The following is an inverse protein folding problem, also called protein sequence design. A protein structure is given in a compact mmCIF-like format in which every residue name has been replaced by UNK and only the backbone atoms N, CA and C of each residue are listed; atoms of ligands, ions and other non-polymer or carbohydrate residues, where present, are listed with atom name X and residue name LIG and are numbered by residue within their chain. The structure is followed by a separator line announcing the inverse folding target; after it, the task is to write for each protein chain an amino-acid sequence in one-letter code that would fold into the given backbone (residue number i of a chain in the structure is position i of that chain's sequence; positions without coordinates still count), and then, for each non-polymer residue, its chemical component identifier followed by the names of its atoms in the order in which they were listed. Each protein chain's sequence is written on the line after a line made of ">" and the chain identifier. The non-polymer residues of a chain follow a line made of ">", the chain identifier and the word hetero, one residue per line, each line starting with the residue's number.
data_IF_092664184023
#
_entry.id   IF_092664184023
#
_cell.length_a   1.000
_cell.length_b   1.000
_cell.length_c   1.000
_cell.angle_alpha   90.00
_cell.angle_beta   90.00
_cell.angle_gamma   90.00
#
_symmetry.space_group_name_H-M   'P 1'
#
loop_
_entity.id
_entity.type
_entity.pdbx_description
1 polymer ?
#
# COMPACT_ATOMS: atom_id res chain seq x y z
N UNK A 1 -0.27 -52.69 30.19
CA UNK A 1 0.59 -51.29 31.09
C UNK A 1 1.90 -51.06 30.41
N UNK A 2 2.64 -51.53 29.43
CA UNK A 2 3.51 -51.04 28.69
C UNK A 2 3.02 -50.21 27.62
N UNK A 3 1.81 -49.87 27.06
CA UNK A 3 1.64 -48.82 26.17
C UNK A 3 1.11 -47.77 27.38
N UNK A 4 0.64 -47.48 27.94
CA UNK A 4 0.32 -46.81 29.19
C UNK A 4 1.75 -45.87 29.63
N UNK A 5 3.11 -46.28 29.66
CA UNK A 5 3.97 -46.39 29.90
C UNK A 5 4.78 -45.51 28.90
N UNK A 6 4.63 -45.75 27.83
CA UNK A 6 5.41 -45.02 26.18
C UNK A 6 4.57 -44.18 26.25
N UNK A 7 3.23 -43.61 26.26
CA UNK A 7 2.55 -42.66 26.40
C UNK A 7 2.93 -41.32 27.47
N UNK A 8 3.15 -41.70 28.11
CA UNK A 8 4.14 -41.05 29.84
C UNK A 8 4.93 -40.48 29.25
N UNK A 9 5.99 -41.58 28.50
CA UNK A 9 7.50 -40.98 28.45
C UNK A 9 7.55 -39.92 26.94
N UNK A 10 6.11 -40.27 25.98
CA UNK A 10 6.40 -39.12 25.34
C UNK A 10 5.70 -37.83 25.68
N UNK A 11 4.76 -37.59 26.61
CA UNK A 11 4.69 -36.36 26.92
C UNK A 11 5.65 -35.54 28.11
N UNK A 12 6.34 -36.32 28.36
CA UNK A 12 7.38 -35.62 29.14
C UNK A 12 8.51 -35.32 28.05
N UNK A 13 8.62 -36.01 27.16
CA UNK A 13 9.30 -35.89 25.79
C UNK A 13 9.35 -34.27 25.12
N UNK A 14 7.93 -33.85 25.13
CA UNK A 14 7.26 -32.71 24.43
C UNK A 14 7.04 -31.32 25.51
N UNK A 15 7.52 -31.63 26.42
CA UNK A 15 7.20 -30.18 27.79
C UNK A 15 8.77 -30.09 28.14
N UNK A 16 10.16 -30.09 27.11
CA UNK A 16 11.26 -29.68 27.27
C UNK A 16 11.53 -28.59 26.37
N UNK A 17 10.86 -28.77 25.74
CA UNK A 17 11.29 -27.49 24.29
C UNK A 17 10.50 -26.18 24.60
N UNK A 18 11.47 -25.72 25.08
CA UNK A 18 11.63 -23.93 25.67
C UNK A 18 11.66 -23.63 24.09
N UNK A 19 10.39 -22.79 23.70
CA UNK A 19 10.12 -22.16 22.03
C UNK A 19 10.65 -20.97 22.67
N UNK A 20 11.70 -20.47 22.40
CA UNK A 20 12.24 -18.93 22.61
C UNK A 20 11.48 -18.16 21.05
N UNK A 21 10.89 -17.34 21.49
CA UNK A 21 10.33 -16.18 20.54
C UNK A 21 11.84 -15.67 20.01
N UNK A 22 11.53 -15.09 18.64
CA UNK A 22 12.37 -14.38 18.23
C UNK A 22 12.77 -13.20 18.81
N UNK A 23 13.43 -12.05 19.16
CA UNK A 23 13.63 -10.64 20.27
C UNK A 23 13.25 -9.90 18.70
N UNK A 24 12.46 -9.36 18.82
CA UNK A 24 11.99 -8.32 18.15
C UNK A 24 13.68 -7.13 17.70
N UNK A 25 13.74 -6.86 16.51
CA UNK A 25 15.01 -5.81 16.45
C UNK A 25 14.75 -4.73 17.09
N UNK A 26 16.37 -3.89 17.10
CA UNK A 26 16.06 -2.59 17.96
C UNK A 26 15.36 -1.44 16.82
N UNK A 27 14.59 -0.60 17.66
CA UNK A 27 13.73 0.42 16.43
C UNK A 27 14.68 1.35 16.01
N UNK A 28 15.47 1.56 16.57
CA UNK A 28 16.68 2.56 16.17
C UNK A 28 17.49 2.18 15.12
N UNK A 29 18.12 0.85 15.00
CA UNK A 29 19.19 -0.48 14.29
C UNK A 29 17.68 -0.47 13.05
N UNK A 30 16.17 -0.60 13.01
CA UNK A 30 15.08 -0.84 11.88
C UNK A 30 15.21 0.83 11.36
N UNK A 31 14.84 1.82 11.81
CA UNK A 31 15.16 3.21 11.79
C UNK A 31 16.29 2.98 10.40
N UNK A 32 17.34 3.17 10.91
CA UNK A 32 18.67 2.89 10.21
C UNK A 32 18.88 2.34 9.02
N UNK A 33 17.89 1.41 9.18
CA UNK A 33 18.01 -0.12 7.66
C UNK A 33 16.78 0.94 6.79
N UNK A 34 15.78 1.42 7.11
CA UNK A 34 14.64 2.01 6.35
C UNK A 34 14.93 3.39 5.55
N UNK A 35 15.64 3.83 6.52
CA UNK A 35 16.66 5.08 6.04
C UNK A 35 17.79 4.84 4.93
N UNK A 36 18.81 3.74 4.93
CA UNK A 36 19.56 3.65 3.99
C UNK A 36 19.08 3.08 2.44
N UNK A 37 17.71 1.80 2.96
CA UNK A 37 17.30 1.45 1.47
C UNK A 37 16.47 2.39 1.11
N UNK A 38 15.46 3.24 1.42
CA UNK A 38 14.87 4.18 1.37
C UNK A 38 16.18 5.41 0.67
N UNK A 39 17.01 5.85 0.97
CA UNK A 39 17.94 6.46 0.35
C UNK A 39 19.37 5.94 -1.00
N UNK A 40 18.83 4.55 -0.78
CA UNK A 40 19.28 3.72 -2.15
C UNK A 40 18.20 4.23 -3.54
N UNK A 41 17.15 3.49 -3.21
CA UNK A 41 15.78 3.77 -3.64
C UNK A 41 15.55 5.07 -4.53
N UNK A 42 15.77 6.23 -3.86
CA UNK A 42 15.51 7.40 -4.33
C UNK A 42 16.76 8.35 -5.13
N UNK A 43 18.16 7.47 -4.76
CA UNK A 43 19.52 7.62 -5.70
C UNK A 43 19.40 7.18 -6.50
N UNK A 44 18.88 6.22 -6.68
CA UNK A 44 18.62 4.48 -8.03
C UNK A 44 17.96 5.59 -9.17
N UNK A 45 16.55 6.12 -8.43
CA UNK A 45 15.35 6.28 -9.51
C UNK A 45 15.45 7.90 -9.02
N UNK A 46 16.65 8.62 -9.19
CA UNK A 46 16.59 10.01 -8.76
C UNK A 46 15.35 10.96 -9.76
N UNK A 47 15.24 10.41 -11.03
CA UNK A 47 13.73 10.29 -12.22
C UNK A 47 12.76 10.26 -11.70
N UNK A 48 11.81 10.50 -10.90
CA UNK A 48 10.63 9.82 -10.71
C UNK A 48 9.35 9.92 -11.99
N UNK A 49 10.34 10.39 -13.22
CA UNK A 49 9.11 10.43 -14.52
C UNK A 49 9.51 9.27 -15.32
N UNK A 50 10.70 8.21 -15.10
CA UNK A 50 11.07 7.14 -15.56
C UNK A 50 10.12 6.18 -15.69
N UNK A 51 9.76 5.30 -16.58
CA UNK A 51 9.18 4.30 -16.77
C UNK A 51 9.93 2.92 -16.45
N UNK A 52 9.26 2.06 -16.10
CA UNK A 52 10.12 0.90 -15.57
C UNK A 52 9.74 -0.06 -16.99
N UNK A 53 10.52 -0.76 -17.16
CA UNK A 53 10.49 -2.35 -17.93
C UNK A 53 10.74 -3.39 -17.76
N UNK A 54 9.88 -4.20 -17.46
CA UNK A 54 9.69 -5.65 -17.62
C UNK A 54 8.85 -6.26 -18.33
N UNK A 55 8.98 -7.03 -19.32
CA UNK A 55 8.54 -7.63 -20.51
C UNK A 55 7.64 -6.28 -21.50
N UNK A 56 7.31 -5.42 -20.69
CA UNK A 56 6.37 -4.08 -21.54
C UNK A 56 6.89 -3.05 -20.51
N UNK A 57 6.70 -1.87 -21.32
CA UNK A 57 7.15 -0.15 -20.38
C UNK A 57 5.74 -0.18 -19.72
N UNK A 58 6.25 0.52 -18.68
CA UNK A 58 5.02 0.22 -17.69
C UNK A 58 5.43 1.80 -16.78
N UNK A 59 4.17 2.74 -16.68
CA UNK A 59 4.44 3.97 -16.84
C UNK A 59 4.50 4.57 -14.78
N UNK A 60 5.29 5.16 -14.49
CA UNK A 60 5.31 5.11 -12.76
C UNK A 60 4.19 5.29 -11.83
N UNK A 61 3.12 5.50 -12.29
CA UNK A 61 2.02 6.14 -11.69
C UNK A 61 0.64 4.70 -11.47
N UNK A 62 1.44 3.25 -12.16
CA UNK A 62 0.90 1.92 -11.81
C UNK A 62 1.33 1.48 -10.62
N UNK A 63 0.53 0.00 -10.29
CA UNK A 63 1.52 -0.57 -9.12
C UNK A 63 2.95 -0.97 -8.60
N UNK A 64 3.65 -0.85 -9.48
CA UNK A 64 4.90 -1.34 -9.55
C UNK A 64 5.55 0.05 -9.33
N UNK A 65 5.54 1.35 -8.78
CA UNK A 65 6.04 2.17 -7.91
C UNK A 65 4.86 2.43 -7.20
N UNK A 66 3.67 2.33 -7.55
CA UNK A 66 2.63 3.08 -6.49
C UNK A 66 3.17 2.38 -5.13
N UNK A 67 3.27 1.13 -5.09
CA UNK A 67 3.44 0.52 -3.59
C UNK A 67 4.64 0.83 -3.09
N UNK A 68 5.73 1.50 -3.65
CA UNK A 68 7.24 1.92 -3.45
C UNK A 68 6.26 3.36 -2.42
N UNK A 69 5.73 4.05 -3.07
CA UNK A 69 5.27 5.22 -2.59
C UNK A 69 4.29 5.40 -1.49
N UNK A 70 3.65 4.41 -1.23
CA UNK A 70 2.85 4.09 -0.12
C UNK A 70 3.70 3.82 1.20
N UNK A 71 4.85 2.84 0.79
CA UNK A 71 6.08 2.77 2.05
C UNK A 71 6.70 3.83 2.37
N UNK A 72 7.35 4.92 1.11
CA UNK A 72 7.65 6.09 0.89
C UNK A 72 7.13 7.19 2.74
N UNK A 73 5.60 7.12 2.67
CA UNK A 73 4.41 7.97 2.60
C UNK A 73 4.68 6.91 4.81
N UNK A 74 4.45 5.85 4.68
CA UNK A 74 4.42 5.09 5.83
C UNK A 74 5.82 5.54 6.73
N UNK A 75 6.94 5.78 5.83
CA UNK A 75 7.98 6.02 6.55
C UNK A 75 8.02 7.61 6.95
N UNK A 76 7.59 8.70 6.27
CA UNK A 76 7.16 9.87 6.51
C UNK A 76 6.90 10.22 7.66
N UNK A 77 5.67 9.51 8.24
CA UNK A 77 4.79 9.28 8.85
C UNK A 77 5.22 9.17 10.54
N UNK A 78 6.42 8.43 10.39
CA UNK A 78 7.32 7.61 11.76
C UNK A 78 8.55 8.52 11.65
N UNK A 79 9.25 9.32 10.50
CA UNK A 79 10.66 10.15 10.54
C UNK A 79 10.09 11.17 9.08
N UNK A 80 9.29 12.41 9.72
CA UNK A 80 9.63 13.42 8.29
C UNK A 80 10.87 13.87 8.05
N UNK A 81 10.41 13.74 6.64
CA UNK A 81 11.72 15.10 5.97
C UNK A 81 11.24 15.42 5.25
N UNK A 82 11.62 16.53 4.19
CA UNK A 82 11.24 17.54 2.92
C UNK A 82 11.27 16.88 2.05
N UNK A 83 12.28 15.89 2.26
CA UNK A 83 12.69 15.49 0.79
C UNK A 83 11.84 13.96 -0.02
N UNK A 84 11.51 13.44 1.20
CA UNK A 84 10.78 12.05 1.06
C UNK A 84 9.01 12.63 0.46
N UNK A 85 8.57 13.96 1.32
CA UNK A 85 7.16 14.49 0.84
C UNK A 85 7.46 14.81 -0.69
N UNK A 86 8.74 15.94 -0.91
CA UNK A 86 8.63 16.67 -1.72
C UNK A 86 8.90 15.55 -3.66
N UNK A 87 9.94 14.40 -3.06
CA UNK A 87 10.06 13.40 -4.01
C UNK A 87 8.51 12.76 -4.27
N UNK A 88 7.65 12.43 -3.48
CA UNK A 88 6.24 12.14 -3.50
C UNK A 88 5.52 12.83 -4.09
N UNK A 89 4.98 14.39 -3.57
CA UNK A 89 4.25 15.46 -4.50
C UNK A 89 4.93 15.64 -5.94
N UNK A 90 6.00 15.87 -6.12
CA UNK A 90 6.79 15.92 -7.74
C UNK A 90 6.14 14.55 -8.49
N UNK A 91 6.04 13.50 -8.11
CA UNK A 91 6.20 12.61 -9.10
C UNK A 91 4.56 12.18 -8.84
N UNK A 92 3.38 12.83 -7.97
CA UNK A 92 2.01 12.91 -7.95
C UNK A 92 1.97 13.80 -9.17
N UNK A 93 2.26 14.84 -8.66
CA UNK A 93 2.35 16.17 -9.47
C UNK A 93 2.50 16.26 -11.20
N UNK A 94 3.19 15.15 -11.09
CA UNK A 94 3.92 14.86 -12.60
C UNK A 94 2.89 14.03 -13.82
N UNK A 95 2.10 13.14 -12.92
CA UNK A 95 1.05 12.33 -13.15
C UNK A 95 0.02 13.27 -13.49
N UNK A 96 -0.36 14.42 -12.88
CA UNK A 96 -1.35 15.23 -12.66
C UNK A 96 -2.31 14.66 -11.86
N UNK A 97 -2.05 13.67 -10.16
CA UNK A 97 -2.73 13.53 -9.62
C UNK A 97 -3.89 12.59 -10.55
N UNK A 98 -3.50 11.59 -11.67
CA UNK A 98 -3.65 10.98 -12.45
C UNK A 98 -3.90 9.43 -12.55
N UNK A 99 -4.45 8.68 -12.84
CA UNK A 99 -4.02 7.19 -13.45
C UNK A 99 -4.01 6.86 -14.89
N UNK A 100 -3.16 5.82 -14.61
CA UNK A 100 -2.61 5.54 -16.03
C UNK A 100 -3.77 5.03 -17.27
N UNK A 101 -4.92 4.85 -16.99
CA UNK A 101 -6.25 4.56 -17.67
C UNK A 101 -7.53 5.81 -17.62
N UNK A 102 -6.92 7.03 -16.83
CA UNK A 102 -7.92 7.59 -16.31
C UNK A 102 -8.79 7.27 -15.37
N UNK A 103 -9.75 8.13 -15.34
CA UNK A 103 -10.66 8.27 -14.27
C UNK A 103 -12.09 6.94 -14.19
N UNK A 104 -11.89 6.65 -15.62
CA UNK A 104 -13.10 5.42 -15.87
C UNK A 104 -12.78 3.71 -15.58
N UNK A 105 -11.19 3.81 -15.29
CA UNK A 105 -10.40 2.55 -14.65
C UNK A 105 -11.22 1.70 -13.90
N UNK A 106 -11.06 0.67 -13.66
CA UNK A 106 -11.44 -0.43 -12.46
C UNK A 106 -10.38 -1.41 -12.42
N UNK A 107 -8.97 -1.07 -13.04
CA UNK A 107 -8.19 -1.50 -12.98
C UNK A 107 -7.05 -1.81 -11.66
N UNK A 108 -7.27 -2.42 -10.55
CA UNK A 108 -6.30 -1.72 -9.47
C UNK A 108 -5.31 -1.57 -9.17
N UNK A 109 -4.33 -2.08 -10.44
CA UNK A 109 -2.77 -2.01 -10.68
C UNK A 109 -2.57 -0.64 -11.12
N UNK A 110 -3.88 0.16 -11.43
CA UNK A 110 -4.04 1.38 -11.74
C UNK A 110 -4.43 2.05 -10.51
N UNK A 111 -5.01 2.19 -9.89
CA UNK A 111 -5.68 2.86 -8.69
C UNK A 111 -4.54 2.91 -7.61
N UNK A 112 -3.77 1.99 -7.73
CA UNK A 112 -2.64 1.52 -6.85
C UNK A 112 -2.26 2.94 -6.08
N UNK A 113 -1.65 3.96 -7.09
CA UNK A 113 -0.87 5.12 -7.21
C UNK A 113 -1.65 6.64 -6.11
N UNK A 114 -3.22 6.10 -6.03
CA UNK A 114 -4.31 7.34 -5.89
C UNK A 114 -4.26 6.90 -4.06
N UNK A 115 -3.94 5.57 -3.43
CA UNK A 115 -3.36 5.61 -2.06
C UNK A 115 -2.96 6.42 -1.40
N UNK A 116 -1.47 6.69 -2.37
CA UNK A 116 -0.12 7.96 -1.87
C UNK A 116 -1.01 9.08 -2.25
N UNK A 117 -1.71 9.62 -3.04
CA UNK A 117 -2.56 10.51 -3.29
C UNK A 117 -3.15 11.02 -2.53
N UNK A 118 -4.08 10.52 -1.93
CA UNK A 118 -4.75 10.59 -0.59
C UNK A 118 -4.09 10.61 0.37
N UNK A 119 -2.80 10.22 0.98
CA UNK A 119 -2.02 10.23 1.89
C UNK A 119 -1.44 12.11 2.30
N UNK A 120 -1.03 12.21 0.85
CA UNK A 120 -0.09 13.49 0.90
C UNK A 120 -1.31 14.07 1.04
N UNK A 121 -2.72 14.31 0.82
CA UNK A 121 -3.59 15.38 0.55
C UNK A 121 -3.94 15.24 2.31
N UNK A 122 -4.13 14.26 2.48
CA UNK A 122 -3.92 14.24 3.96
C UNK A 122 -3.21 14.64 5.05
N UNK A 123 -1.91 14.90 4.54
CA UNK A 123 -0.63 15.68 5.14
C UNK A 123 -1.07 17.35 4.95
N UNK A 124 -1.43 17.14 3.80
CA UNK A 124 -1.63 18.98 3.30
C UNK A 124 -2.32 18.82 2.23
N UNK A 125 -3.21 19.13 2.82
CA UNK A 125 -4.70 19.49 1.46
C UNK A 125 -4.71 20.85 0.78
N UNK A 126 -3.82 20.91 0.46
CA UNK A 126 -3.68 21.69 -0.68
C UNK A 126 -4.30 22.42 -1.62
N UNK A 127 -4.25 21.59 -2.66
CA UNK A 127 -5.37 21.37 -3.64
C UNK A 127 -6.11 20.48 -3.82
N UNK A 128 -7.61 20.59 -3.87
CA UNK A 128 -8.76 19.40 -3.67
C UNK A 128 -8.65 18.83 -5.08
N UNK A 129 -7.64 18.90 -6.28
CA UNK A 129 -7.65 18.35 -7.57
C UNK A 129 -6.65 17.45 -7.25
N UNK A 130 -6.17 17.43 -5.87
CA UNK A 130 -4.79 16.14 -5.57
C UNK A 130 -5.72 14.95 -5.51
N UNK A 131 -6.81 14.62 -5.45
CA UNK A 131 -7.54 13.76 -4.89
C UNK A 131 -9.32 13.56 -5.92
N UNK A 132 -9.40 14.19 -6.61
CA UNK A 132 -10.42 14.81 -7.45
C UNK A 132 -10.54 13.45 -8.45
N UNK A 133 -9.48 13.15 -9.34
CA UNK A 133 -9.45 12.05 -10.38
C UNK A 133 -9.44 10.63 -9.60
N UNK A 134 -8.50 10.18 -8.10
CA UNK A 134 -8.98 8.90 -7.75
C UNK A 134 -10.40 9.03 -7.44
N UNK A 135 -11.00 9.87 -6.56
CA UNK A 135 -12.24 10.05 -5.67
C UNK A 135 -13.46 10.30 -6.97
N UNK A 136 -13.23 10.25 -8.54
CA UNK A 136 -14.28 10.15 -9.73
C UNK A 136 -14.15 8.59 -9.48
N UNK A 137 -13.05 8.04 -10.09
CA UNK A 137 -12.84 6.85 -10.10
C UNK A 137 -13.88 5.87 -9.21
N UNK A 138 -13.49 5.66 -7.87
CA UNK A 138 -13.79 4.69 -7.18
C UNK A 138 -15.26 5.25 -7.15
N UNK A 139 -15.55 6.41 -6.89
CA UNK A 139 -17.20 7.14 -6.95
C UNK A 139 -18.07 6.18 -7.92
N UNK A 140 -17.51 6.21 -8.83
CA UNK A 140 -18.05 5.09 -10.29
C UNK A 140 -17.54 3.83 -10.33
N UNK A 141 -16.87 2.82 -9.64
CA UNK A 141 -16.61 1.95 -9.34
C UNK A 141 -18.18 1.51 -7.93
N UNK A 142 -18.31 2.29 -6.80
CA UNK A 142 -19.31 2.08 -5.78
C UNK A 142 -20.28 2.11 -6.56
N UNK A 143 -20.82 3.36 -7.11
CA UNK A 143 -21.62 3.55 -7.50
C UNK A 143 -22.48 2.19 -8.93
N UNK A 144 -21.79 1.07 -9.51
CA UNK A 144 -21.91 0.52 -9.61
C UNK A 144 -21.93 -1.15 -9.67
N UNK A 145 -22.72 -1.57 -10.24
CA UNK A 145 -23.05 -3.00 -9.43
C UNK A 145 -22.34 -4.46 -9.69
N UNK A 146 -20.86 -4.41 -10.75
CA UNK A 146 -20.21 -5.49 -11.02
C UNK A 146 -19.12 -5.39 -9.58
N UNK A 147 -19.50 -6.78 -9.30
CA UNK A 147 -18.10 -7.16 -7.77
C UNK A 147 -16.43 -7.91 -8.15
N UNK A 148 -16.91 -8.13 -9.11
CA UNK A 148 -15.86 -9.01 -9.98
C UNK A 148 -14.38 -8.28 -10.33
N UNK A 149 -14.26 -7.08 -9.94
CA UNK A 149 -13.04 -6.68 -10.44
C UNK A 149 -12.14 -7.05 -9.71
N UNK A 150 -11.81 -7.39 -8.27
CA UNK A 150 -10.36 -7.78 -7.68
C UNK A 150 -10.89 -9.44 -7.78
N UNK A 151 -10.54 -10.25 -8.59
CA UNK A 151 -10.57 -11.28 -9.27
C UNK A 151 -8.50 -12.15 -9.03
N UNK A 152 -8.02 -10.99 -8.81
CA UNK A 152 -6.30 -11.91 -8.27
C UNK A 152 -6.22 -11.12 -6.36
N UNK A 153 -5.36 -11.81 -6.27
CA UNK A 153 -5.16 -11.17 -4.90
C UNK A 153 -4.41 -9.86 -4.33
N UNK A 154 -3.22 -9.90 -5.70
CA UNK A 154 -2.62 -8.37 -5.29
C UNK A 154 -3.79 -7.39 -5.40
N UNK A 155 -4.77 -7.60 -6.12
CA UNK A 155 -5.63 -6.17 -6.08
C UNK A 155 -6.11 -5.84 -4.79
N UNK A 156 -6.72 -6.59 -4.26
CA UNK A 156 -6.58 -6.48 -2.74
C UNK A 156 -5.92 -5.22 -2.15
N UNK A 157 -4.33 -5.51 -2.24
CA UNK A 157 -3.69 -4.31 -1.83
C UNK A 157 -3.38 -2.77 -2.47
N UNK A 158 -3.54 -3.30 -3.79
CA UNK A 158 -3.46 -2.04 -4.72
C UNK A 158 -4.61 -1.50 -4.77
N UNK A 159 -6.11 -1.60 -4.60
CA UNK A 159 -6.90 -0.68 -4.64
C UNK A 159 -7.83 -0.95 -3.25
N UNK A 160 -8.33 -1.75 -2.05
CA UNK A 160 -8.96 -2.08 -1.08
C UNK A 160 -8.59 -1.06 -0.60
N UNK A 161 -7.05 -0.53 0.27
CA UNK A 161 -7.02 0.78 1.29
C UNK A 161 -7.66 2.21 0.62
N UNK A 162 -8.06 2.15 -0.90
CA UNK A 162 -8.43 3.39 -1.47
C UNK A 162 -9.98 3.59 -1.08
N UNK A 163 -10.92 2.88 -0.74
CA UNK A 163 -11.68 2.72 0.22
C UNK A 163 -11.72 2.72 1.09
N UNK A 164 -11.20 2.07 2.18
CA UNK A 164 -10.94 2.27 3.57
C UNK A 164 -10.49 3.50 3.86
N UNK A 165 -9.29 4.33 2.84
CA UNK A 165 -9.34 5.82 3.31
C UNK A 165 -9.91 6.86 2.46
N UNK A 166 -11.02 6.63 1.60
CA UNK A 166 -12.16 7.29 1.34
C UNK A 166 -13.89 7.35 2.36
N UNK A 167 -13.58 6.16 2.64
CA UNK A 167 -14.86 5.89 3.80
C UNK A 167 -14.46 7.04 5.17
N UNK A 168 -13.57 6.50 5.60
CA UNK A 168 -12.94 7.38 6.53
C UNK A 168 -12.48 8.76 6.39
N UNK A 169 -12.16 8.87 5.31
CA UNK A 169 -12.37 10.52 5.06
C UNK A 169 -13.44 11.04 4.88
N UNK A 170 -14.18 10.93 4.51
CA UNK A 170 -15.69 10.94 3.58
C UNK A 170 -16.93 10.36 5.32
N UNK A 171 -16.70 9.66 5.58
CA UNK A 171 -17.54 9.39 6.83
C UNK A 171 -18.59 8.49 5.59
N UNK A 172 -18.53 8.62 4.61
CA UNK A 172 -19.90 7.32 3.62
C UNK A 172 -19.81 5.88 3.67
N UNK A 173 -20.36 5.31 4.19
CA UNK A 173 -20.64 3.66 4.52
C UNK A 173 -20.21 3.30 2.83
N UNK A 174 -20.71 3.48 2.11
CA UNK A 174 -20.97 2.48 0.70
C UNK A 174 -19.20 2.70 0.42
N UNK A 175 -18.37 3.28 0.75
CA UNK A 175 -16.99 2.87 -0.01
C UNK A 175 -16.60 1.81 1.00
N UNK A 176 -17.06 1.38 2.18
CA UNK A 176 -17.09 0.40 2.82
C UNK A 176 -17.76 -0.93 2.65
N UNK A 177 -18.95 -0.69 2.19
CA UNK A 177 -20.08 -1.52 1.78
C UNK A 177 -18.99 -2.39 0.07
N UNK A 178 -18.90 -1.21 -0.80
CA UNK A 178 -18.30 -1.56 -1.76
C UNK A 178 -16.96 -2.86 -1.66
N UNK A 179 -16.23 -2.44 -0.93
CA UNK A 179 -14.87 -2.59 -0.36
C UNK A 179 -15.38 -4.40 -0.51
N UNK A 180 -16.28 -4.21 0.80
CA UNK A 180 -16.76 -5.96 1.37
C UNK A 180 -17.33 -6.28 0.48
N UNK A 181 -18.23 -6.39 -0.44
CA UNK A 181 -19.01 -7.12 -1.73
C UNK A 181 -17.60 -7.39 -2.93
N UNK A 182 -16.53 -6.85 -2.65
CA UNK A 182 -15.76 -7.07 -3.91
C UNK A 182 -14.09 -8.26 -3.29
N UNK A 183 -14.62 -7.93 -2.31
CA UNK A 183 -13.42 -9.17 -1.13
C UNK A 183 -14.02 -10.75 -1.03
#
# INVERSE_FOLDING_TARGET
>A
MKNKLVLLLFLILTSVVSVSAQTLPDQKETLEVMKKVNGYFMKKYADYTTPSFYGRVRPSNIWTRGVYYEGLMALYSIYPREDYYKYTYDWADFHKWGMRNGNTTRNADDHCCGQTYIDIYNICPSDPNMIRNIKASIDMVVNTPQVNDWWWIDAVQMAMPIFAKFGKMTGEQKYYDKMWDMY
#
